data_IF_145978042147
#
_entry.id   IF_145978042147
#
_cell.length_a   1.000
_cell.length_b   1.000
_cell.length_c   1.000
_cell.angle_alpha   90.00
_cell.angle_beta   90.00
_cell.angle_gamma   90.00
#
_symmetry.space_group_name_H-M   'P 1'
#
loop_
_entity.id
_entity.type
_entity.pdbx_description
1 polymer ?
#
# COMPACT_ATOMS: atom_id res chain seq x y z
N UNK A 1 -16.88 -14.28 55.97
CA UNK A 1 -16.55 -15.49 55.54
C UNK A 1 -14.74 -15.85 55.56
N UNK A 2 -14.55 -16.96 55.42
CA UNK A 2 -13.40 -17.36 56.08
C UNK A 2 -12.45 -17.59 54.73
N UNK A 3 -11.01 -16.95 55.26
CA UNK A 3 -9.28 -16.89 54.69
C UNK A 3 -9.84 -18.52 53.82
N UNK A 4 -8.55 -18.64 51.83
CA UNK A 4 -7.99 -19.44 51.48
C UNK A 4 -7.01 -18.65 51.12
N UNK A 5 -5.48 -18.32 51.06
CA UNK A 5 -4.35 -18.30 50.36
C UNK A 5 -4.23 -19.48 50.30
N UNK A 6 -3.44 -19.62 48.47
CA UNK A 6 -2.37 -20.90 48.76
C UNK A 6 -1.80 -20.35 47.28
N UNK A 7 -0.43 -20.41 47.96
CA UNK A 7 0.88 -20.22 47.58
C UNK A 7 0.99 -21.55 46.65
N UNK A 8 1.32 -21.87 45.68
CA UNK A 8 2.39 -22.95 44.79
C UNK A 8 3.19 -22.31 43.85
N UNK A 9 4.78 -22.30 43.91
CA UNK A 9 5.95 -22.07 43.25
C UNK A 9 6.19 -23.09 42.76
N UNK A 10 7.64 -22.86 42.25
CA UNK A 10 8.05 -23.56 41.34
C UNK A 10 7.81 -24.31 40.26
N UNK A 11 8.49 -24.55 38.92
CA UNK A 11 9.67 -24.77 38.75
C UNK A 11 10.01 -24.11 37.16
N UNK A 12 11.45 -23.44 37.26
CA UNK A 12 12.09 -23.17 36.16
C UNK A 12 12.76 -24.33 35.65
N UNK A 13 12.58 -24.34 33.94
CA UNK A 13 13.68 -25.12 33.23
C UNK A 13 13.80 -24.15 32.18
N UNK A 14 15.35 -23.98 32.52
CA UNK A 14 16.09 -23.79 31.18
C UNK A 14 16.61 -24.50 30.71
N UNK A 15 16.52 -24.73 29.13
CA UNK A 15 17.22 -25.96 28.68
C UNK A 15 18.36 -25.02 27.34
N UNK A 16 19.91 -25.21 27.64
CA UNK A 16 20.38 -24.83 26.94
C UNK A 16 21.22 -24.06 26.04
N UNK A 17 21.95 -23.19 25.58
CA UNK A 17 22.40 -23.29 24.03
C UNK A 17 23.32 -24.49 23.79
N UNK A 18 22.92 -24.41 22.43
CA UNK A 18 24.28 -25.19 21.60
C UNK A 18 24.81 -24.40 20.77
N UNK A 19 26.18 -23.58 21.12
CA UNK A 19 26.92 -23.11 19.78
C UNK A 19 28.03 -24.46 20.14
N UNK A 20 28.65 -25.01 18.72
CA UNK A 20 30.17 -25.56 18.78
C UNK A 20 30.66 -24.84 17.74
N UNK A 21 32.03 -24.39 17.81
CA UNK A 21 33.03 -23.67 17.34
C UNK A 21 33.98 -24.70 16.45
N UNK A 22 34.22 -23.80 15.47
CA UNK A 22 35.75 -24.23 14.61
C UNK A 22 35.78 -25.40 14.30
N UNK A 23 36.10 -25.69 12.57
CA UNK A 23 37.53 -26.28 12.21
C UNK A 23 37.81 -25.38 11.03
N UNK A 24 38.40 -24.60 10.73
CA UNK A 24 39.41 -24.41 9.14
C UNK A 24 39.66 -25.08 9.00
N UNK A 25 40.22 -25.27 7.77
CA UNK A 25 40.93 -25.33 6.94
C UNK A 25 41.31 -24.76 5.21
N UNK A 26 42.51 -23.98 5.50
CA UNK A 26 42.53 -22.74 4.55
C UNK A 26 44.27 -24.19 3.11
N UNK A 27 43.74 -24.07 1.95
CA UNK A 27 44.17 -24.43 1.44
C UNK A 27 44.46 -23.63 -0.46
N UNK A 28 45.83 -23.07 -0.49
CA UNK A 28 46.05 -22.27 -1.61
C UNK A 28 46.07 -23.24 -2.90
N UNK A 29 45.72 -23.00 -3.74
CA UNK A 29 47.13 -22.68 -4.97
C UNK A 29 46.53 -22.15 -6.27
N UNK A 30 46.51 -20.88 -6.12
CA UNK A 30 47.81 -20.18 -7.68
C UNK A 30 47.25 -20.37 -8.96
N UNK A 31 47.26 -19.47 -10.29
CA UNK A 31 47.47 -18.28 -10.03
C UNK A 31 47.43 -17.60 -11.08
N UNK A 32 47.74 -15.83 -10.56
CA UNK A 32 48.54 -14.93 -12.19
C UNK A 32 47.77 -14.66 -13.81
N UNK A 33 46.76 -13.42 -13.13
CA UNK A 33 47.62 -12.28 -14.01
C UNK A 33 47.29 -11.63 -15.64
N UNK A 34 46.94 -10.68 -16.23
CA UNK A 34 47.34 -9.97 -16.33
C UNK A 34 46.03 -8.68 -17.01
N UNK A 35 46.23 -7.48 -16.27
CA UNK A 35 46.04 -6.12 -16.96
C UNK A 35 45.35 -6.35 -18.18
N UNK A 36 44.13 -5.37 -18.00
CA UNK A 36 43.87 -3.99 -19.29
C UNK A 36 42.96 -3.32 -18.51
N UNK A 37 43.38 -1.86 -18.51
CA UNK A 37 42.07 -0.86 -18.62
C UNK A 37 41.17 -0.93 -19.45
N UNK A 38 39.45 0.20 -19.15
CA UNK A 38 38.85 0.15 -20.41
C UNK A 38 37.62 0.81 -19.40
N UNK A 39 37.70 2.34 -19.49
CA UNK A 39 35.71 2.93 -19.51
C UNK A 39 34.71 2.50 -19.53
N UNK A 40 34.23 3.20 -18.59
CA UNK A 40 32.99 3.75 -18.71
C UNK A 40 32.41 3.07 -19.46
N UNK A 41 31.05 2.42 -19.22
CA UNK A 41 29.77 2.18 -20.08
C UNK A 41 28.62 1.87 -19.01
N UNK A 42 27.72 3.35 -18.98
CA UNK A 42 27.15 3.17 -18.41
C UNK A 42 25.60 2.66 -19.60
N UNK A 43 25.06 1.44 -19.36
CA UNK A 43 24.05 0.95 -20.14
C UNK A 43 22.86 1.97 -19.53
N UNK A 44 22.99 2.64 -20.39
CA UNK A 44 20.80 3.47 -20.56
C UNK A 44 20.26 2.58 -21.40
N UNK A 45 19.20 1.78 -20.23
CA UNK A 45 18.56 1.17 -20.92
C UNK A 45 17.20 1.84 -21.77
N UNK A 46 16.98 2.07 -22.75
CA UNK A 46 16.42 3.04 -23.66
C UNK A 46 14.57 2.06 -23.02
N UNK A 47 14.50 1.76 -22.44
CA UNK A 47 13.33 1.61 -21.53
C UNK A 47 11.98 2.11 -22.53
N UNK A 48 11.35 0.84 -23.03
CA UNK A 48 10.35 1.02 -24.13
C UNK A 48 9.17 1.06 -23.32
N UNK A 49 9.08 2.63 -23.28
CA UNK A 49 7.67 3.44 -22.36
C UNK A 49 6.78 2.96 -22.69
N UNK A 50 6.15 1.81 -21.78
CA UNK A 50 4.90 1.23 -22.02
C UNK A 50 3.42 2.62 -21.85
N UNK A 51 2.27 2.07 -22.66
CA UNK A 51 1.34 2.91 -22.73
C UNK A 51 0.71 3.24 -20.87
N UNK A 52 1.05 2.09 -19.67
CA UNK A 52 0.71 2.69 -18.15
C UNK A 52 1.84 3.11 -18.20
N UNK A 53 2.67 3.17 -18.47
CA UNK A 53 4.16 4.21 -17.91
C UNK A 53 3.86 5.90 -18.11
N UNK A 54 3.01 5.70 -19.36
CA UNK A 54 2.70 7.02 -20.33
C UNK A 54 1.39 7.80 -18.89
N UNK A 55 0.24 6.97 -19.11
CA UNK A 55 -0.78 7.38 -18.37
C UNK A 55 -0.81 7.43 -16.95
N UNK A 56 0.25 7.06 -16.38
CA UNK A 56 0.62 7.55 -15.13
C UNK A 56 1.51 8.41 -14.98
N UNK A 57 2.47 8.19 -15.50
CA UNK A 57 3.24 9.78 -15.65
C UNK A 57 2.35 11.18 -15.75
N UNK A 58 1.53 10.97 -17.11
CA UNK A 58 0.25 12.21 -17.20
C UNK A 58 -0.64 12.41 -16.02
N UNK A 59 -0.72 11.53 -15.52
CA UNK A 59 -2.07 12.03 -14.69
C UNK A 59 -1.63 11.97 -13.21
N UNK A 60 -0.10 11.75 -12.84
CA UNK A 60 0.49 11.93 -11.77
C UNK A 60 0.95 13.15 -11.70
N UNK A 61 0.96 14.21 -12.93
CA UNK A 61 1.51 15.55 -12.91
C UNK A 61 0.13 16.00 -13.21
N UNK A 62 -0.94 15.93 -13.75
CA UNK A 62 -2.27 16.39 -13.39
C UNK A 62 -2.53 16.38 -11.87
N UNK A 63 -2.47 15.98 -11.15
CA UNK A 63 -2.60 15.91 -9.51
C UNK A 63 -1.37 16.80 -8.49
N UNK A 64 -0.41 16.75 -9.08
CA UNK A 64 0.90 17.16 -8.91
C UNK A 64 0.98 19.23 -8.98
N UNK A 65 0.41 19.06 -10.44
CA UNK A 65 -0.13 20.41 -10.67
C UNK A 65 -1.49 21.46 -10.32
N UNK A 66 -2.17 20.39 -9.55
CA UNK A 66 -3.44 20.73 -8.94
C UNK A 66 -3.09 21.43 -7.95
N UNK A 67 -2.14 21.06 -7.33
CA UNK A 67 -2.00 21.41 -5.96
C UNK A 67 -3.16 20.76 -4.79
N UNK A 68 -3.59 21.91 -4.02
CA UNK A 68 -4.62 22.21 -3.00
C UNK A 68 -5.98 22.01 -3.97
N UNK A 69 -6.26 21.54 -5.06
CA UNK A 69 -7.65 22.03 -5.83
C UNK A 69 -7.68 20.69 -6.36
N UNK A 70 -7.69 19.73 -5.44
CA UNK A 70 -7.64 18.14 -5.20
C UNK A 70 -8.90 17.78 -5.06
N UNK A 71 -10.14 16.90 -5.23
CA UNK A 71 -11.04 16.59 -4.67
C UNK A 71 -10.17 15.66 -3.47
N UNK A 72 -11.12 15.25 -2.40
CA UNK A 72 -10.74 14.48 -1.50
C UNK A 72 -12.01 13.57 -1.04
N UNK A 73 -11.94 12.43 -0.59
CA UNK A 73 -13.04 11.96 0.26
C UNK A 73 -13.21 12.09 1.91
N UNK A 74 -14.48 11.95 2.08
CA UNK A 74 -14.79 12.20 3.13
C UNK A 74 -15.66 10.94 3.89
N UNK A 75 -14.75 10.94 5.67
CA UNK A 75 -14.86 10.30 6.19
C UNK A 75 -16.07 10.79 7.23
N UNK A 76 -18.03 10.64 7.60
CA UNK A 76 -18.63 11.01 8.18
C UNK A 76 -18.06 9.76 9.78
N UNK A 77 -18.04 10.89 10.32
CA UNK A 77 -17.97 9.90 11.94
C UNK A 77 -18.82 10.42 13.03
N UNK A 78 -19.69 11.36 12.15
CA UNK A 78 -20.96 11.41 13.08
C UNK A 78 -22.04 10.47 13.17
N UNK A 79 -22.49 10.57 14.30
CA UNK A 79 -23.69 8.71 14.62
C UNK A 79 -23.16 7.72 14.54
N UNK A 80 -21.65 7.06 14.56
CA UNK A 80 -20.90 6.26 14.21
C UNK A 80 -20.74 5.79 13.17
N UNK A 81 -21.14 6.55 12.19
CA UNK A 81 -21.25 6.00 10.44
C UNK A 81 -19.39 6.01 10.10
N UNK A 82 -18.50 5.25 9.40
CA UNK A 82 -17.75 5.28 8.86
C UNK A 82 -17.48 5.01 7.56
N UNK A 83 -18.05 5.27 7.04
CA UNK A 83 -18.59 5.15 5.37
C UNK A 83 -17.55 6.10 4.60
N UNK A 84 -16.84 6.07 3.82
CA UNK A 84 -15.68 6.75 3.00
C UNK A 84 -16.64 7.22 2.10
N UNK A 85 -17.21 8.46 1.52
CA UNK A 85 -17.41 8.99 0.15
C UNK A 85 -16.80 10.02 -0.32
N UNK A 86 -17.11 9.27 -1.65
CA UNK A 86 -16.18 10.61 -2.62
C UNK A 86 -17.19 11.07 -3.82
N UNK A 87 -17.27 12.13 -3.93
CA UNK A 87 -18.22 12.40 -5.08
C UNK A 87 -16.84 13.08 -5.94
N UNK A 88 -17.15 12.94 -7.38
CA UNK A 88 -16.23 13.15 -8.23
C UNK A 88 -16.61 14.80 -8.56
N UNK A 89 -15.47 15.73 -8.93
CA UNK A 89 -15.91 16.77 -9.19
C UNK A 89 -14.86 17.20 -10.78
N UNK A 90 -15.81 16.81 -11.77
CA UNK A 90 -14.71 16.85 -12.51
C UNK A 90 -13.60 18.37 -13.00
N UNK A 91 -14.08 19.54 -11.96
CA UNK A 91 -13.20 20.76 -12.29
C UNK A 91 -11.99 20.39 -11.06
N UNK A 92 -11.84 19.58 -10.72
CA UNK A 92 -10.86 19.00 -9.43
C UNK A 92 -10.30 17.91 -9.77
N UNK A 93 -9.05 17.37 -9.61
CA UNK A 93 -8.51 16.15 -10.14
C UNK A 93 -8.33 15.56 -8.48
N UNK A 94 -8.63 13.91 -9.08
CA UNK A 94 -8.37 13.11 -7.71
C UNK A 94 -7.72 11.53 -8.39
N UNK A 95 -6.96 11.27 -7.71
CA UNK A 95 -6.27 9.70 -7.91
C UNK A 95 -6.25 9.29 -7.11
N UNK A 96 -6.67 8.27 -6.23
CA UNK A 96 -6.42 7.60 -4.69
C UNK A 96 -6.44 6.34 -5.10
N UNK A 97 -5.31 5.55 -4.83
CA UNK A 97 -5.11 4.46 -5.14
C UNK A 97 -5.38 3.57 -3.43
N UNK A 98 -6.13 2.84 -3.34
CA UNK A 98 -6.19 1.53 -2.26
C UNK A 98 -5.02 0.70 -2.02
N UNK A 99 -4.13 0.40 -0.88
CA UNK A 99 -3.30 -0.46 -1.39
C UNK A 99 -3.13 -2.02 -0.57
N UNK A 100 -2.50 -2.68 -0.97
CA UNK A 100 -2.53 -3.93 -0.09
C UNK A 100 -1.78 -3.83 1.81
N UNK A 101 -0.85 -2.88 1.78
CA UNK A 101 -0.27 -2.55 2.56
C UNK A 101 -0.11 -1.03 3.13
N UNK A 102 0.62 -0.04 4.42
CA UNK A 102 0.66 0.74 4.33
C UNK A 102 1.82 1.53 3.68
N UNK A 103 1.96 0.95 2.57
CA UNK A 103 3.10 1.18 1.16
C UNK A 103 2.81 1.72 0.25
N UNK A 104 2.68 2.58 -0.74
CA UNK A 104 2.04 3.14 -2.22
C UNK A 104 2.80 2.46 -3.29
N UNK A 105 3.94 1.19 -2.70
CA UNK A 105 5.15 0.70 -3.61
C UNK A 105 3.88 -0.65 -3.49
N UNK A 106 2.99 -1.01 -2.50
CA UNK A 106 2.81 -2.28 -2.69
C UNK A 106 1.44 -2.95 -3.28
N UNK A 107 0.75 -3.63 -3.53
CA UNK A 107 -0.09 -4.35 -4.39
C UNK A 107 -1.15 -3.21 -4.21
N UNK A 108 -1.71 -2.61 -5.41
CA UNK A 108 -2.87 -1.44 -6.15
C UNK A 108 -3.92 -2.57 -6.16
N UNK A 109 -4.99 -2.29 -4.69
CA UNK A 109 -5.90 -2.86 -4.96
C UNK A 109 -7.40 -2.65 -5.68
N UNK A 110 -7.91 -0.67 -5.15
CA UNK A 110 -8.79 -0.24 -5.45
C UNK A 110 -8.19 1.38 -6.08
N UNK A 111 -9.05 1.72 -7.66
CA UNK A 111 -8.97 3.24 -7.43
C UNK A 111 -9.89 4.04 -8.04
N UNK A 112 -10.05 5.37 -7.57
CA UNK A 112 -10.37 6.37 -7.40
C UNK A 112 -10.38 7.33 -8.38
N UNK A 113 -10.55 7.93 -9.18
CA UNK A 113 -9.75 8.40 -10.67
C UNK A 113 -10.91 9.26 -10.97
N UNK A 114 -10.35 10.71 -11.23
CA UNK A 114 -11.56 11.47 -11.93
C UNK A 114 -11.02 10.97 -14.07
N UNK A 115 -9.83 10.43 -13.97
CA UNK A 115 -9.58 10.35 -15.13
C UNK A 115 -9.79 8.99 -15.70
N UNK A 116 -10.87 8.99 -17.03
CA UNK A 116 -11.20 8.24 -17.36
C UNK A 116 -10.32 6.99 -18.08
N UNK A 117 -9.05 7.48 -18.67
CA UNK A 117 -7.77 6.07 -18.91
C UNK A 117 -7.23 5.48 -17.90
N UNK A 118 -7.85 5.97 -16.81
CA UNK A 118 -7.44 5.06 -15.30
C UNK A 118 -8.32 4.66 -15.06
N UNK A 119 -10.05 4.66 -15.37
CA UNK A 119 -10.91 3.63 -14.66
C UNK A 119 -11.08 3.01 -16.23
N UNK A 120 -11.75 2.99 -17.11
CA UNK A 120 -11.80 2.27 -18.17
C UNK A 120 -10.88 1.21 -18.78
N UNK A 121 -11.69 -0.31 -18.34
CA UNK A 121 -11.15 -1.15 -18.53
C UNK A 121 -10.22 -1.55 -17.21
N UNK A 122 -10.22 -0.82 -16.23
CA UNK A 122 -8.97 -0.94 -14.88
C UNK A 122 -7.89 -0.87 -15.53
N UNK A 123 -6.97 -0.27 -15.80
CA UNK A 123 -5.88 -0.81 -16.72
C UNK A 123 -4.52 -1.02 -15.65
N UNK A 124 -4.96 -0.65 -14.43
CA UNK A 124 -3.88 -0.86 -13.39
C UNK A 124 -4.36 -2.45 -12.83
N UNK A 125 -4.97 -3.27 -13.12
CA UNK A 125 -5.66 -4.26 -12.60
C UNK A 125 -6.14 -4.77 -11.57
N UNK A 126 -6.39 -3.27 -10.75
CA UNK A 126 -7.12 -3.23 -9.04
C UNK A 126 -7.96 -4.09 -8.86
N UNK A 127 -8.31 -5.06 -8.65
CA UNK A 127 -8.72 -6.30 -7.91
C UNK A 127 -10.08 -6.11 -7.30
N UNK A 128 -10.30 -4.74 -6.65
CA UNK A 128 -11.38 -4.66 -6.21
C UNK A 128 -12.40 -3.19 -7.33
N UNK A 129 -11.48 -3.22 -8.09
CA UNK A 129 -11.86 -2.41 -8.89
C UNK A 129 -10.80 -1.00 -9.06
N UNK A 130 -11.81 -0.11 -10.62
CA UNK A 130 -11.60 1.15 -10.75
C UNK A 130 -12.81 1.84 -10.93
N UNK A 131 -13.53 3.35 -10.01
CA UNK A 131 -14.28 3.94 -10.20
C UNK A 131 -13.91 5.13 -10.40
N UNK A 132 -14.85 6.18 -10.86
CA UNK A 132 -15.01 7.89 -10.96
C UNK A 132 -14.57 7.86 -9.10
N UNK A 133 -15.70 7.54 -8.74
CA UNK A 133 -15.84 8.13 -7.52
C UNK A 133 -16.80 6.73 -6.54
N UNK A 134 -17.54 7.30 -5.50
CA UNK A 134 -18.10 6.05 -4.73
C UNK A 134 -19.39 5.85 -5.29
N UNK A 135 -20.22 6.99 -6.15
CA UNK A 135 -21.41 6.57 -6.93
C UNK A 135 -21.30 5.48 -7.50
N UNK A 136 -20.16 5.14 -8.25
CA UNK A 136 -20.07 3.97 -9.19
C UNK A 136 -19.90 2.51 -8.63
N UNK A 137 -19.82 2.66 -7.17
CA UNK A 137 -19.63 1.47 -6.35
C UNK A 137 -20.59 0.56 -6.31
N UNK A 138 -21.40 -0.23 -7.23
CA UNK A 138 -22.84 -0.63 -6.88
C UNK A 138 -22.61 -1.81 -5.93
N UNK A 139 -21.23 -2.52 -5.96
CA UNK A 139 -21.26 -3.55 -5.35
C UNK A 139 -20.22 -4.28 -4.33
N UNK A 140 -19.82 -2.81 -3.94
CA UNK A 140 -18.47 -2.27 -3.15
C UNK A 140 -18.57 -1.02 -2.00
N UNK A 141 -18.45 -1.41 -0.67
CA UNK A 141 -18.91 -0.02 0.00
C UNK A 141 -17.54 -0.39 1.13
N UNK A 142 -16.88 1.10 1.34
CA UNK A 142 -15.78 1.27 1.99
C UNK A 142 -15.91 2.26 3.41
N UNK A 143 -15.49 1.55 4.17
CA UNK A 143 -15.66 1.72 5.86
C UNK A 143 -14.30 2.24 6.20
N UNK A 144 -13.91 3.03 6.93
CA UNK A 144 -13.09 3.64 7.73
C UNK A 144 -12.74 2.78 8.73
N UNK A 145 -11.53 2.22 9.30
CA UNK A 145 -11.05 1.82 10.57
C UNK A 145 -10.40 2.22 11.32
N UNK A 146 -9.44 2.83 10.94
CA UNK A 146 -8.41 3.77 11.88
C UNK A 146 -7.56 4.07 10.86
N UNK A 147 -6.22 5.30 11.76
CA UNK A 147 -4.96 5.74 11.09
C UNK A 147 -4.09 5.24 11.69
N UNK A 148 -3.09 5.05 10.86
CA UNK A 148 -1.81 4.67 10.95
C UNK A 148 -0.77 5.12 10.03
N UNK A 149 0.07 5.98 10.88
CA UNK A 149 0.71 7.04 9.64
C UNK A 149 0.56 7.94 8.86
N UNK A 150 0.61 7.71 7.56
CA UNK A 150 0.11 8.69 6.80
C UNK A 150 -1.05 7.84 5.77
N UNK A 151 -1.57 7.05 6.60
CA UNK A 151 -2.54 5.79 5.83
C UNK A 151 -3.98 5.89 6.68
N UNK A 152 -4.49 5.51 6.20
CA UNK A 152 -6.04 5.58 7.09
C UNK A 152 -6.14 3.54 6.76
N UNK A 153 -6.53 2.75 7.49
CA UNK A 153 -6.87 1.46 7.32
C UNK A 153 -8.38 1.39 7.19
N UNK A 154 -8.63 1.33 5.77
CA UNK A 154 -10.23 0.55 5.54
C UNK A 154 -10.83 -0.67 5.39
N UNK A 155 -12.05 -1.20 5.30
CA UNK A 155 -12.04 -2.28 5.02
C UNK A 155 -13.57 -2.11 4.34
N UNK A 156 -12.97 -3.20 2.45
CA UNK A 156 -13.43 -2.96 1.33
C UNK A 156 -14.49 -4.17 1.63
N UNK A 157 -15.95 -3.90 1.59
CA UNK A 157 -17.01 -5.05 1.92
C UNK A 157 -17.95 -5.20 0.73
N UNK A 158 -17.79 -5.99 -0.15
CA UNK A 158 -18.64 -6.90 -1.23
C UNK A 158 -19.94 -6.55 -0.74
N UNK A 159 -20.77 -6.99 -2.05
CA UNK A 159 -21.97 -7.25 -1.90
C UNK A 159 -22.46 -8.85 -1.36
N UNK A 160 -20.97 -9.96 -1.26
CA UNK A 160 -21.48 -10.80 -0.77
C UNK A 160 -20.74 -11.48 0.65
N UNK A 161 -20.44 -9.94 1.50
CA UNK A 161 -19.95 -9.49 2.69
C UNK A 161 -18.41 -9.63 2.90
N UNK A 162 -17.71 -9.97 1.67
CA UNK A 162 -16.78 -10.66 1.97
C UNK A 162 -15.81 -9.26 2.51
N UNK A 163 -14.92 -9.36 3.02
CA UNK A 163 -14.39 -8.07 4.03
C UNK A 163 -12.74 -7.78 3.18
N UNK A 164 -12.08 -6.80 2.87
CA UNK A 164 -10.56 -6.93 1.93
C UNK A 164 -9.88 -5.39 2.96
N UNK A 165 -8.77 -5.50 3.64
CA UNK A 165 -8.80 -4.92 4.38
C UNK A 165 -7.69 -4.47 3.01
N UNK A 166 -7.92 -2.32 3.35
CA UNK A 166 -7.17 -1.66 1.78
C UNK A 166 -6.70 -0.42 3.10
N UNK A 167 -5.69 0.19 2.33
CA UNK A 167 -5.05 1.35 3.05
C UNK A 167 -4.87 2.37 1.94
N UNK A 168 -5.20 3.58 2.26
CA UNK A 168 -5.44 4.66 1.97
C UNK A 168 -4.24 5.91 2.24
N UNK A 169 -3.48 6.83 1.30
CA UNK A 169 -2.78 8.01 1.95
C UNK A 169 -3.74 8.90 2.84
N UNK A 170 -3.46 8.90 4.01
CA UNK A 170 -4.38 10.04 4.75
C UNK A 170 -4.44 11.64 3.78
N UNK A 171 -3.61 12.13 3.30
CA UNK A 171 -3.60 13.31 2.28
C UNK A 171 -5.02 13.24 1.42
N UNK A 172 -5.64 11.87 0.57
CA UNK A 172 -6.82 12.27 -0.03
C UNK A 172 -8.06 11.96 0.76
N UNK A 173 -8.10 11.85 2.56
CA UNK A 173 -9.00 11.74 3.31
C UNK A 173 -9.48 12.73 4.23
N UNK A 174 -10.46 13.45 4.34
CA UNK A 174 -11.29 14.39 5.06
C UNK A 174 -12.23 13.68 6.49
N UNK A 175 -12.04 14.53 7.14
CA UNK A 175 -12.86 13.93 8.78
C UNK A 175 -13.99 14.41 8.76
N UNK A 176 -15.23 14.34 8.85
CA UNK A 176 -16.33 15.15 9.07
C UNK A 176 -17.35 14.99 10.74
#
# INVERSE_FOLDING_TARGET
MRNSICISTFTLLIFACGQTNQKTDKLEKSGQTISTGSKTQTAQSTETITKLDSIEKENNNSIVDSKDSITKAFVFLKDGDSTIYLIANIKKDHRIFGYASPDVKSERLLLLSVFTNDVENNPFGCRLGAYYDTNGMNELTLKYNSTTGNFIKATAIDKANNSTTIFIEKKWIEFE
#
